data_IF_788317305923
#
_entry.id   IF_788317305923
#
_cell.length_a   1.000
_cell.length_b   1.000
_cell.length_c   1.000
_cell.angle_alpha   90.00
_cell.angle_beta   90.00
_cell.angle_gamma   90.00
#
_symmetry.space_group_name_H-M   'P 1'
#
loop_
_entity.id
_entity.type
_entity.pdbx_description
1 polymer ?
#
# COMPACT_ATOMS: atom_id res chain seq x y z
N UNK A 1 21.41 27.41 -60.60
CA UNK A 1 20.25 27.82 -60.64
C UNK A 1 20.29 26.43 -58.89
N UNK A 2 19.73 26.69 -58.00
CA UNK A 2 19.82 25.61 -57.14
C UNK A 2 19.06 25.86 -56.19
N UNK A 3 18.21 25.20 -55.96
CA UNK A 3 17.05 25.19 -55.39
C UNK A 3 16.99 24.59 -53.63
N UNK A 4 17.02 25.40 -52.79
CA UNK A 4 16.84 24.94 -51.45
C UNK A 4 15.29 24.47 -51.03
N UNK A 5 15.37 23.08 -50.42
CA UNK A 5 14.19 22.74 -49.86
C UNK A 5 14.23 23.11 -48.40
N UNK A 6 13.30 24.05 -48.11
CA UNK A 6 13.15 24.48 -46.01
C UNK A 6 12.70 22.74 -45.23
N UNK A 7 13.50 22.21 -44.69
CA UNK A 7 13.38 21.55 -43.59
C UNK A 7 12.41 21.76 -42.91
N UNK A 8 11.26 21.52 -42.14
CA UNK A 8 10.74 22.15 -41.29
C UNK A 8 10.86 20.48 -40.13
N UNK A 9 11.27 21.11 -39.25
CA UNK A 9 11.31 20.41 -37.91
C UNK A 9 10.14 20.71 -37.07
N UNK A 10 9.76 19.33 -37.02
CA UNK A 10 8.53 19.49 -36.48
C UNK A 10 8.65 19.05 -34.63
N UNK A 11 8.36 20.40 -33.70
CA UNK A 11 8.66 19.88 -32.33
C UNK A 11 7.60 19.56 -31.82
N UNK A 12 7.79 18.18 -31.71
CA UNK A 12 6.41 17.59 -31.23
C UNK A 12 7.12 17.85 -29.25
N UNK A 13 6.12 19.11 -28.82
CA UNK A 13 5.56 18.98 -27.30
C UNK A 13 5.32 17.98 -26.80
N UNK A 14 6.01 16.91 -26.04
CA UNK A 14 4.62 16.29 -25.58
C UNK A 14 4.23 16.30 -24.05
N UNK A 15 3.00 16.56 -23.90
CA UNK A 15 2.24 17.29 -22.75
C UNK A 15 2.00 16.40 -22.12
N UNK A 16 3.24 16.12 -20.75
CA UNK A 16 3.01 15.59 -19.26
C UNK A 16 1.68 15.73 -19.16
N UNK A 17 0.37 15.38 -19.52
CA UNK A 17 -0.64 15.31 -18.76
C UNK A 17 -0.62 14.66 -17.62
N UNK A 18 0.15 15.70 -16.12
CA UNK A 18 -0.29 15.42 -14.79
C UNK A 18 -1.33 15.07 -14.78
N UNK A 19 -1.95 14.03 -14.16
CA UNK A 19 -3.21 13.56 -14.08
C UNK A 19 -3.73 14.47 -12.27
N UNK A 20 -4.02 15.51 -12.42
CA UNK A 20 -4.55 15.97 -11.22
C UNK A 20 -5.64 15.03 -10.19
N UNK A 21 -5.13 13.98 -9.77
CA UNK A 21 -6.18 13.87 -8.57
C UNK A 21 -6.47 14.67 -7.76
N UNK A 22 -8.13 14.84 -8.18
CA UNK A 22 -9.09 15.92 -7.30
C UNK A 22 -8.58 15.09 -6.05
N UNK A 23 -8.38 16.37 -5.25
CA UNK A 23 -7.77 15.75 -3.73
C UNK A 23 -9.44 15.35 -2.91
N UNK A 24 -9.71 14.19 -2.38
CA UNK A 24 -10.48 13.29 -1.91
C UNK A 24 -11.36 14.38 -0.78
N UNK A 25 -12.48 14.85 -0.78
CA UNK A 25 -13.61 16.01 0.19
C UNK A 25 -12.95 15.32 1.32
N UNK A 26 -13.40 13.98 1.83
CA UNK A 26 -12.72 13.63 2.92
C UNK A 26 -11.59 14.16 3.74
N UNK A 27 -10.34 13.92 2.91
CA UNK A 27 -8.89 14.07 3.48
C UNK A 27 -8.92 15.26 4.31
N UNK A 28 -9.70 16.51 4.13
CA UNK A 28 -9.94 17.35 5.51
C UNK A 28 -10.05 17.08 6.91
N UNK A 29 -10.73 15.78 6.92
CA UNK A 29 -10.67 14.90 8.13
C UNK A 29 -9.25 14.32 8.99
N UNK A 30 -8.14 14.17 8.10
CA UNK A 30 -7.27 13.58 8.36
C UNK A 30 -6.04 14.55 8.81
N UNK A 31 -5.49 14.28 9.81
CA UNK A 31 -4.37 15.34 10.22
C UNK A 31 -3.20 15.22 9.47
N UNK A 32 -2.28 16.59 9.13
CA UNK A 32 -1.18 16.08 8.51
C UNK A 32 -0.45 14.53 9.85
N UNK A 33 0.75 14.02 9.05
CA UNK A 33 1.60 13.55 9.56
C UNK A 33 2.26 14.09 11.01
N UNK A 34 3.05 13.58 11.58
CA UNK A 34 3.82 13.65 12.63
C UNK A 34 5.22 13.79 11.98
N UNK A 35 5.72 14.26 12.95
CA UNK A 35 7.26 14.27 12.43
C UNK A 35 7.90 13.03 12.71
N UNK A 36 8.58 12.86 11.42
CA UNK A 36 9.43 11.06 11.35
C UNK A 36 8.47 10.46 10.82
N UNK A 37 6.59 10.54 10.37
CA UNK A 37 5.87 10.02 9.68
C UNK A 37 5.49 10.33 8.14
N UNK A 38 5.23 9.37 7.50
CA UNK A 38 4.77 9.67 6.36
C UNK A 38 3.42 9.34 6.16
N UNK A 39 2.31 10.08 5.65
CA UNK A 39 1.00 9.84 5.31
C UNK A 39 0.80 9.08 3.80
N UNK A 40 0.22 7.70 3.91
CA UNK A 40 0.02 6.96 2.36
C UNK A 40 -1.58 7.06 2.85
N UNK A 41 -2.06 7.54 1.39
CA UNK A 41 -3.65 7.51 0.92
C UNK A 41 -4.36 6.36 -0.23
N UNK A 42 -5.00 5.78 0.14
CA UNK A 42 -5.56 4.69 -0.58
C UNK A 42 -6.84 5.24 -0.98
N UNK A 43 -7.15 5.70 -2.18
CA UNK A 43 -8.45 5.51 -2.77
C UNK A 43 -8.57 4.21 -3.81
N UNK A 44 -9.89 4.16 -3.53
CA UNK A 44 -10.14 2.79 -3.79
C UNK A 44 -11.72 2.86 -4.90
N UNK A 45 -11.44 1.89 -6.37
CA UNK A 45 -12.63 2.60 -7.41
C UNK A 45 -13.82 1.43 -6.87
N UNK A 46 -15.30 2.44 -6.91
CA UNK A 46 -16.55 2.02 -6.77
C UNK A 46 -16.63 0.73 -7.50
N UNK A 47 -16.99 0.13 -6.98
CA UNK A 47 -17.03 -1.59 -7.35
C UNK A 47 -19.28 -1.76 -7.16
N UNK A 48 -19.71 -2.76 -7.87
CA UNK A 48 -21.10 -3.18 -8.37
C UNK A 48 -21.76 -3.59 -6.95
N UNK A 49 -20.68 -4.51 -5.88
CA UNK A 49 -20.83 -5.47 -4.69
C UNK A 49 -19.68 -5.18 -4.57
N UNK A 50 -19.30 -4.26 -3.37
CA UNK A 50 -18.02 -3.63 -2.36
C UNK A 50 -17.83 -4.98 -1.23
N UNK A 51 -19.58 -5.54 -0.88
CA UNK A 51 -19.03 -6.30 0.41
C UNK A 51 -18.27 -7.94 0.00
N UNK A 52 -18.56 -8.57 -1.53
CA UNK A 52 -17.59 -9.00 -1.94
C UNK A 52 -16.05 -9.48 -2.10
N UNK A 53 -15.65 -7.95 -1.18
CA UNK A 53 -14.43 -7.49 -1.39
C UNK A 53 -13.35 -7.53 0.25
N UNK A 54 -12.40 -7.52 0.62
CA UNK A 54 -12.06 -7.18 1.59
C UNK A 54 -10.26 -6.11 1.27
N UNK A 55 -9.81 -5.43 1.91
CA UNK A 55 -8.66 -4.85 1.81
C UNK A 55 -7.82 -5.48 2.67
N UNK A 56 -6.60 -5.71 1.85
CA UNK A 56 -5.58 -6.10 3.10
C UNK A 56 -4.24 -5.17 3.34
N UNK A 57 -3.94 -4.33 4.33
CA UNK A 57 -2.66 -3.63 3.91
C UNK A 57 -1.17 -3.76 4.74
N UNK A 58 -0.49 -3.77 3.90
CA UNK A 58 0.63 -4.43 3.95
C UNK A 58 1.91 -3.37 4.45
N UNK A 59 2.53 -3.05 5.49
CA UNK A 59 3.28 -2.03 5.95
C UNK A 59 4.23 -3.06 6.41
N UNK A 60 5.70 -2.10 5.46
CA UNK A 60 7.02 -2.84 5.72
C UNK A 60 7.57 -1.85 4.87
N UNK A 61 8.65 -2.58 4.47
CA UNK A 61 10.39 -2.18 3.88
C UNK A 61 11.08 -2.66 3.08
N UNK A 62 11.78 -2.32 1.90
CA UNK A 62 12.59 -2.73 1.14
C UNK A 62 13.77 -3.18 1.49
N UNK A 63 13.96 -4.41 1.81
CA UNK A 63 15.61 -4.82 2.69
C UNK A 63 16.24 -5.59 2.05
N UNK A 64 17.18 -5.67 2.21
CA UNK A 64 18.62 -6.88 1.55
C UNK A 64 18.48 -8.39 1.94
N UNK A 65 18.04 -8.68 1.70
CA UNK A 65 17.98 -10.71 2.16
C UNK A 65 18.40 -11.40 1.63
N UNK A 66 18.66 -12.73 1.87
CA UNK A 66 18.64 -14.00 1.39
C UNK A 66 17.31 -14.48 0.60
N UNK A 67 17.73 -15.13 -0.19
CA UNK A 67 16.13 -15.84 -0.87
C UNK A 67 15.70 -16.87 -0.08
N UNK A 68 16.70 -17.99 0.73
CA UNK A 68 15.91 -19.05 1.53
C UNK A 68 14.76 -18.51 2.59
N UNK A 69 15.08 -17.72 3.19
CA UNK A 69 14.38 -17.22 4.59
C UNK A 69 13.44 -16.51 4.58
N UNK A 70 12.70 -16.56 5.41
CA UNK A 70 11.47 -15.96 5.57
C UNK A 70 11.70 -14.59 6.58
N UNK A 71 11.26 -13.19 5.79
CA UNK A 71 11.22 -12.42 7.23
C UNK A 71 10.49 -11.92 7.31
N UNK A 72 10.54 -11.15 8.51
CA UNK A 72 9.15 -9.67 8.56
C UNK A 72 10.17 -8.97 10.00
N UNK A 73 8.79 -7.87 9.78
CA UNK A 73 9.16 -6.55 10.54
C UNK A 73 8.45 -7.10 12.24
N UNK A 74 8.92 -7.07 12.96
CA UNK A 74 7.98 -7.09 14.53
C UNK A 74 7.06 -5.31 14.34
N UNK A 75 5.87 -5.75 14.88
CA UNK A 75 5.15 -4.35 15.15
C UNK A 75 3.64 -4.49 14.80
N UNK A 76 2.55 -3.89 14.77
CA UNK A 76 1.45 -3.95 14.49
C UNK A 76 0.65 -2.65 13.95
N UNK A 77 -0.29 -2.86 13.18
CA UNK A 77 -1.37 -1.93 12.39
C UNK A 77 -2.38 -1.38 13.73
N UNK A 78 -2.12 -0.17 13.78
CA UNK A 78 -3.41 0.51 14.99
C UNK A 78 -4.48 0.93 14.03
N UNK A 79 -5.88 0.98 14.82
CA UNK A 79 -6.73 1.41 14.21
C UNK A 79 -7.04 2.59 15.29
N UNK A 80 -7.11 3.67 14.80
CA UNK A 80 -7.22 5.09 15.80
C UNK A 80 -9.04 5.79 14.90
N UNK A 81 -10.31 5.78 15.98
CA UNK A 81 -11.19 6.72 15.43
C UNK A 81 -11.14 7.87 15.17
N UNK A 82 -10.99 9.13 13.97
CA UNK A 82 -10.74 10.35 14.46
C UNK A 82 -12.33 10.83 14.84
N UNK A 83 -11.66 11.89 15.84
CA UNK A 83 -12.79 12.64 16.66
C UNK A 83 -13.81 13.51 16.28
N UNK A 84 -14.50 13.48 16.20
CA UNK A 84 -16.17 14.38 15.08
C UNK A 84 -16.32 14.01 13.60
N UNK A 85 -15.30 13.09 13.47
CA UNK A 85 -15.51 12.68 11.63
C UNK A 85 -16.14 10.99 11.63
N UNK A 86 -15.44 10.42 12.72
CA UNK A 86 -15.88 8.79 12.89
C UNK A 86 -15.12 8.02 11.83
N UNK A 87 -13.92 9.05 11.29
CA UNK A 87 -13.25 8.04 10.09
C UNK A 87 -12.34 7.20 10.73
N UNK A 88 -12.04 5.60 10.45
CA UNK A 88 -10.77 5.21 10.93
C UNK A 88 -9.46 5.98 10.42
N UNK A 89 -8.63 6.23 11.07
CA UNK A 89 -7.13 5.84 10.54
C UNK A 89 -6.65 5.28 10.94
N UNK A 90 -5.19 4.82 10.39
CA UNK A 90 -4.40 3.64 10.21
C UNK A 90 -2.94 3.99 10.99
N UNK A 91 -2.07 3.44 12.14
CA UNK A 91 -0.89 4.32 12.01
C UNK A 91 -0.10 3.04 12.78
N UNK A 92 0.88 2.18 12.21
CA UNK A 92 2.65 1.81 12.10
C UNK A 92 3.04 3.26 12.83
N UNK A 93 3.24 2.78 14.61
CA UNK A 93 4.40 3.73 15.27
C UNK A 93 6.05 3.23 15.10
N UNK A 94 5.98 1.97 14.65
CA UNK A 94 7.61 1.77 14.45
C UNK A 94 7.44 0.52 13.67
N UNK A 95 8.12 0.55 12.71
CA UNK A 95 8.76 -1.33 12.56
C UNK A 95 9.76 -1.65 13.53
N UNK A 96 9.43 -2.53 13.77
CA UNK A 96 10.28 -2.97 15.35
C UNK A 96 11.99 -4.15 14.15
N UNK A 97 12.67 -4.42 15.28
CA UNK A 97 13.27 -5.59 14.70
C UNK A 97 13.05 -6.66 13.92
N UNK A 98 13.86 -6.89 12.30
CA UNK A 98 13.45 -7.69 11.43
C UNK A 98 13.73 -9.35 12.25
N UNK A 99 13.41 -10.16 11.67
CA UNK A 99 13.35 -11.40 12.64
C UNK A 99 12.95 -12.15 11.18
N UNK A 100 13.44 -13.52 11.43
CA UNK A 100 13.32 -14.70 10.45
C UNK A 100 13.47 -16.09 10.51
N UNK A 101 13.67 -16.60 9.50
CA UNK A 101 13.60 -18.31 9.75
C UNK A 101 14.81 -18.61 9.58
N UNK A 102 16.14 -19.23 10.00
CA UNK A 102 17.20 -19.82 9.91
C UNK A 102 17.51 -21.47 9.29
N UNK A 103 16.95 -20.99 7.79
CA UNK A 103 17.42 -22.07 6.99
C UNK A 103 18.95 -22.05 6.87
N UNK A 104 19.57 -22.96 6.43
CA UNK A 104 20.90 -23.32 6.19
C UNK A 104 20.74 -22.10 4.64
N UNK A 105 21.66 -21.30 4.22
CA UNK A 105 21.99 -21.06 2.88
C UNK A 105 23.50 -20.57 2.51
N UNK A 106 23.17 -21.23 1.12
CA UNK A 106 25.05 -20.97 0.36
C UNK A 106 25.32 -19.75 0.77
N UNK A 107 26.45 -19.19 1.54
CA UNK A 107 27.10 -17.99 1.74
C UNK A 107 27.22 -17.34 0.58
N UNK A 108 27.34 -18.04 -0.15
CA UNK A 108 27.83 -17.44 -1.58
C UNK A 108 26.24 -16.85 -2.48
N UNK A 109 25.07 -16.96 -2.08
CA UNK A 109 23.79 -16.35 -2.87
C UNK A 109 23.66 -15.18 -2.55
N UNK A 110 23.19 -14.59 -3.87
CA UNK A 110 22.96 -13.05 -3.48
C UNK A 110 22.22 -12.62 -3.20
N UNK A 111 22.19 -11.65 -2.22
CA UNK A 111 20.85 -10.75 -1.02
C UNK A 111 20.53 -10.69 -2.71
N UNK A 112 19.00 -10.12 -2.18
CA UNK A 112 17.85 -9.56 -2.89
C UNK A 112 17.19 -8.60 -2.40
N UNK A 113 16.69 -7.42 -3.00
CA UNK A 113 15.86 -6.70 -2.65
C UNK A 113 14.23 -7.24 -2.05
N UNK A 114 13.70 -7.27 -1.09
CA UNK A 114 12.52 -7.70 -0.76
C UNK A 114 11.99 -6.42 -0.12
N UNK A 115 10.41 -6.48 -0.41
CA UNK A 115 9.53 -5.69 0.31
C UNK A 115 8.86 -6.52 1.55
N UNK A 116 9.55 -6.73 2.99
CA UNK A 116 9.20 -7.18 3.89
C UNK A 116 8.51 -6.84 4.58
N UNK A 117 7.11 -6.78 4.96
CA UNK A 117 6.07 -6.47 5.78
C UNK A 117 6.55 -6.79 7.59
N UNK A 118 5.12 -6.19 8.07
CA UNK A 118 5.22 -6.75 9.45
C UNK A 118 4.96 -8.27 9.35
N UNK A 119 5.17 -8.92 10.72
CA UNK A 119 4.56 -9.83 11.13
C UNK A 119 3.40 -10.45 11.56
N UNK A 120 2.47 -11.30 11.42
CA UNK A 120 1.23 -11.81 11.98
C UNK A 120 0.10 -11.79 11.24
N UNK A 121 -1.15 -11.78 11.45
CA UNK A 121 -2.24 -12.40 10.44
C UNK A 121 -2.16 -11.08 9.80
N UNK A 122 -2.88 -11.34 8.92
CA UNK A 122 -3.43 -10.36 7.31
C UNK A 122 -4.11 -9.19 8.10
N UNK A 123 -3.90 -7.85 7.92
CA UNK A 123 -4.59 -6.38 8.47
C UNK A 123 -5.66 -6.63 7.56
N UNK A 124 -6.92 -7.48 7.44
CA UNK A 124 -7.65 -6.37 6.77
C UNK A 124 -9.26 -6.06 6.68
N UNK A 125 -9.21 -5.04 6.00
CA UNK A 125 -10.51 -4.04 6.29
C UNK A 125 -11.69 -4.25 5.10
N UNK A 126 -12.89 -3.89 6.03
CA UNK A 126 -13.83 -3.73 4.61
C UNK A 126 -13.27 -2.37 3.80
N UNK A 127 -13.85 -3.45 2.30
CA UNK A 127 -13.76 -2.57 1.20
C UNK A 127 -15.12 -1.39 1.45
N UNK A 128 -14.40 -0.28 1.21
CA UNK A 128 -15.70 1.04 0.85
C UNK A 128 -14.36 1.75 0.16
N UNK A 129 -15.38 2.81 -1.11
CA UNK A 129 -14.67 2.71 -1.58
C UNK A 129 -14.93 4.48 -1.58
N UNK A 130 -16.11 5.16 -0.50
CA UNK A 130 -16.15 6.55 -0.39
C UNK A 130 -15.55 6.96 0.51
N UNK A 131 -14.59 6.08 1.48
CA UNK A 131 -13.48 6.71 2.27
C UNK A 131 -12.17 5.98 2.26
N UNK A 132 -11.35 7.13 2.11
CA UNK A 132 -9.86 6.56 1.50
C UNK A 132 -9.78 6.01 2.59
N UNK A 133 -8.70 4.89 2.30
CA UNK A 133 -7.32 4.20 3.81
C UNK A 133 -6.38 4.91 3.96
N UNK A 134 -6.53 5.79 5.20
CA UNK A 134 -5.19 6.63 5.12
C UNK A 134 -4.57 5.94 6.52
N UNK A 135 -3.23 5.95 6.22
CA UNK A 135 -2.31 5.04 6.72
C UNK A 135 -1.13 5.89 7.19
N UNK A 136 -0.53 6.01 8.22
CA UNK A 136 0.76 6.34 8.93
C UNK A 136 1.71 5.58 9.41
N UNK A 137 2.87 5.70 8.59
CA UNK A 137 3.85 4.83 9.36
C UNK A 137 5.44 5.94 9.17
N UNK A 138 6.20 4.75 9.93
CA UNK A 138 7.25 5.84 9.72
C UNK A 138 8.46 6.54 8.69
N UNK A 139 8.93 7.33 8.51
CA UNK A 139 9.80 7.31 7.72
C UNK A 139 10.80 6.30 6.60
N UNK A 140 10.49 5.91 5.48
CA UNK A 140 11.43 5.30 4.95
C UNK A 140 10.52 3.38 5.53
N UNK A 141 9.63 3.78 5.67
CA UNK A 141 8.63 2.37 5.52
C UNK A 141 7.88 2.83 4.39
N UNK A 142 7.13 1.82 3.65
CA UNK A 142 5.98 2.22 2.89
C UNK A 142 4.92 1.05 2.79
N UNK A 143 3.76 1.21 2.06
CA UNK A 143 2.19 1.06 2.53
C UNK A 143 2.02 0.02 1.38
N UNK A 144 1.55 -0.93 0.85
CA UNK A 144 1.39 -1.75 -0.05
C UNK A 144 -0.48 -2.58 0.28
N UNK A 145 -1.05 -2.95 -1.00
CA UNK A 145 -2.13 -2.97 -0.55
C UNK A 145 -2.82 -4.56 -1.59
N UNK A 146 -3.46 -5.59 -1.31
CA UNK A 146 -4.05 -6.43 -1.94
C UNK A 146 -5.47 -7.04 -1.64
N UNK A 147 -6.46 -6.78 -2.98
CA UNK A 147 -7.59 -6.59 -2.75
C UNK A 147 -8.11 -8.53 -2.58
N UNK A 148 -8.49 -9.24 -1.66
CA UNK A 148 -9.65 -10.27 -1.60
C UNK A 148 -11.11 -10.01 -1.96
N UNK A 149 -11.46 -11.41 -2.44
CA UNK A 149 -12.60 -11.66 -2.88
C UNK A 149 -13.15 -12.78 -2.24
N UNK A 150 -14.00 -12.42 -1.63
CA UNK A 150 -15.05 -13.64 -1.75
C UNK A 150 -15.33 -14.63 -2.47
N UNK A 151 -15.55 -15.82 -3.27
CA UNK A 151 -15.35 -17.00 -4.13
C UNK A 151 -16.69 -17.54 -3.53
N UNK A 152 -18.15 -17.46 -4.40
CA UNK A 152 -19.36 -17.36 -4.32
C UNK A 152 -20.02 -17.46 -3.20
N UNK A 153 -21.43 -17.99 -3.43
CA UNK A 153 -22.07 -17.76 -1.75
C UNK A 153 -21.91 -18.64 -1.33
N UNK A 154 -22.34 -17.86 0.22
CA UNK A 154 -22.00 -18.52 1.43
C UNK A 154 -22.51 -19.87 1.45
N UNK A 155 -21.90 -20.95 2.42
CA UNK A 155 -22.18 -22.46 2.57
C UNK A 155 -22.48 -22.74 3.62
N UNK A 156 -24.01 -23.26 3.37
CA UNK A 156 -24.38 -24.08 4.76
C UNK A 156 -23.19 -24.91 5.55
N UNK A 157 -23.55 -24.99 7.11
CA UNK A 157 -22.54 -25.80 7.73
C UNK A 157 -23.26 -26.63 8.37
N UNK A 158 -23.34 -28.11 8.16
CA UNK A 158 -24.19 -28.85 8.89
C UNK A 158 -24.04 -28.77 10.16
N UNK A 159 -25.32 -28.97 10.95
CA UNK A 159 -25.17 -29.12 12.71
C UNK A 159 -24.60 -30.64 12.68
N UNK A 160 -23.97 -31.02 13.88
CA UNK A 160 -23.72 -32.45 14.24
C UNK A 160 -24.36 -32.84 15.58
#
# INVERSE_FOLDING_TARGET
MKTLTPTFISCLVALAQGLLHAEDPNMKAFPAPEKGMTRHVLSLPARKDESAFKVEILVGKTVKTDPANRFFFAGKIEEETIQGWGFPKYTVRSLGPLAGTRMAVDPKAPATDRFVTLGGEPYLLRYNSRLPVVVYVPEGAGVRYRLWKAEGAPKAVPAQ
#
